data_IF_479823887284
#
_entry.id   IF_479823887284
#
_cell.length_a   1.000
_cell.length_b   1.000
_cell.length_c   1.000
_cell.angle_alpha   90.00
_cell.angle_beta   90.00
_cell.angle_gamma   90.00
#
_symmetry.space_group_name_H-M   'P 1'
#
loop_
_entity.id
_entity.type
_entity.pdbx_description
1 polymer ?
#
# COMPACT_ATOMS: atom_id res chain seq x y z
N UNK A 1 3.39 -22.28 5.04
CA UNK A 1 1.87 -21.38 5.98
C UNK A 1 1.65 -22.23 7.21
N UNK A 2 1.44 -22.93 7.51
CA UNK A 2 0.99 -24.12 8.57
C UNK A 2 1.85 -23.72 9.71
N UNK A 3 3.33 -23.82 9.74
CA UNK A 3 4.58 -23.65 11.03
C UNK A 3 4.51 -21.68 11.25
N UNK A 4 3.68 -21.37 10.29
CA UNK A 4 3.84 -19.52 10.70
C UNK A 4 3.28 -19.49 11.87
N UNK A 5 3.87 -18.44 13.35
CA UNK A 5 3.29 -18.54 14.43
C UNK A 5 3.12 -16.84 14.62
N UNK A 6 3.55 -16.03 13.47
CA UNK A 6 3.42 -14.51 13.54
C UNK A 6 2.14 -14.28 13.51
N UNK A 7 1.83 -13.16 14.09
CA UNK A 7 0.43 -12.28 14.28
C UNK A 7 0.21 -11.55 13.48
N UNK A 8 1.40 -10.79 13.02
CA UNK A 8 1.56 -10.40 11.49
C UNK A 8 2.45 -10.10 10.76
N UNK A 9 2.43 -10.43 9.44
CA UNK A 9 3.51 -10.39 8.51
C UNK A 9 3.53 -9.76 7.74
N UNK A 10 4.32 -8.36 7.01
CA UNK A 10 4.91 -7.33 6.44
C UNK A 10 5.36 -8.16 5.24
N UNK A 11 5.02 -7.79 3.91
CA UNK A 11 5.80 -8.69 2.95
C UNK A 11 6.37 -6.90 1.75
N UNK A 12 7.86 -6.96 2.70
CA UNK A 12 8.91 -6.11 2.59
C UNK A 12 9.51 -6.81 0.61
N UNK A 13 9.67 -7.79 0.82
CA UNK A 13 9.90 -8.26 -1.03
C UNK A 13 8.60 -7.83 -1.99
N UNK A 14 8.94 -8.59 -3.15
CA UNK A 14 8.05 -8.60 -4.04
C UNK A 14 7.24 -10.20 -3.89
N UNK A 15 6.18 -10.24 -4.32
CA UNK A 15 5.22 -11.60 -3.88
C UNK A 15 5.83 -12.74 -3.31
N UNK A 16 6.29 -12.20 -1.89
CA UNK A 16 7.40 -13.31 -1.27
C UNK A 16 5.99 -14.51 -0.48
N UNK A 17 5.02 -14.74 -0.92
CA UNK A 17 3.59 -15.16 -0.09
C UNK A 17 2.56 -16.04 -1.49
N UNK A 18 2.35 -16.75 -1.54
CA UNK A 18 1.82 -17.36 -2.66
C UNK A 18 0.15 -17.19 -2.28
N UNK A 19 -0.81 -16.78 -3.44
CA UNK A 19 -1.87 -16.87 -2.57
C UNK A 19 -2.72 -17.63 -1.94
N UNK A 20 -2.41 -19.03 -2.21
CA UNK A 20 -2.92 -20.12 -1.62
C UNK A 20 -2.23 -20.02 0.12
N UNK A 21 -0.87 -19.75 0.12
CA UNK A 21 -0.28 -19.47 1.05
C UNK A 21 -1.02 -18.15 1.98
N UNK A 22 -1.49 -17.33 1.28
CA UNK A 22 -2.22 -16.16 2.11
C UNK A 22 -3.30 -16.58 2.61
N UNK A 23 -4.25 -17.15 1.87
CA UNK A 23 -5.70 -17.63 2.19
C UNK A 23 -5.30 -18.62 3.38
N UNK A 24 -4.69 -19.65 3.08
CA UNK A 24 -3.87 -20.14 4.82
C UNK A 24 -3.93 -19.18 6.00
N UNK A 25 -2.88 -18.23 5.99
CA UNK A 25 -2.42 -17.66 6.83
C UNK A 25 -3.92 -16.78 7.65
N UNK A 26 -4.54 -16.36 6.88
CA UNK A 26 -5.79 -15.27 6.77
C UNK A 26 -6.61 -16.51 7.90
N UNK A 27 -6.91 -17.55 7.41
CA UNK A 27 -7.61 -18.10 7.81
C UNK A 27 -7.47 -18.61 9.66
N UNK A 28 -6.23 -18.54 9.45
CA UNK A 28 -5.07 -18.92 11.02
C UNK A 28 -5.38 -17.38 12.11
N UNK A 29 -5.86 -16.09 11.30
CA UNK A 29 -5.92 -15.24 12.02
C UNK A 29 -4.55 -14.36 12.11
N UNK A 30 -4.09 -14.71 11.02
CA UNK A 30 -2.86 -13.48 10.87
C UNK A 30 -2.76 -12.57 10.04
N UNK A 31 -2.82 -11.52 9.90
CA UNK A 31 -2.69 -10.43 9.77
C UNK A 31 -1.72 -10.41 7.97
N UNK A 32 -2.07 -10.08 7.29
CA UNK A 32 -1.07 -9.92 6.43
C UNK A 32 -0.95 -8.44 4.93
N UNK A 33 0.38 -7.42 5.63
CA UNK A 33 -0.16 -6.43 4.77
C UNK A 33 0.69 -6.92 3.83
N UNK A 34 0.08 -6.33 2.54
CA UNK A 34 0.43 -6.98 0.68
C UNK A 34 1.73 -6.17 0.54
N UNK A 35 2.53 -6.34 -0.43
CA UNK A 35 4.22 -6.28 -0.97
C UNK A 35 3.36 -4.62 -0.94
N UNK A 36 2.83 -4.43 -2.63
CA UNK A 36 2.13 -3.53 -3.22
C UNK A 36 2.11 -1.65 -1.82
N UNK A 37 1.97 -2.27 -0.68
CA UNK A 37 1.83 -1.59 0.57
C UNK A 37 2.60 -1.31 1.20
N UNK A 38 3.13 -2.18 2.25
CA UNK A 38 4.12 -2.73 2.77
C UNK A 38 5.52 -2.19 1.99
N UNK A 39 5.58 -2.24 0.88
CA UNK A 39 7.42 -1.78 0.57
C UNK A 39 7.30 -0.59 -0.56
N UNK A 40 6.09 -0.09 0.03
CA UNK A 40 5.66 1.46 -1.14
C UNK A 40 6.60 2.33 -0.21
N UNK A 41 7.58 2.25 0.47
CA UNK A 41 8.89 3.38 1.00
C UNK A 41 9.29 3.99 -0.29
N UNK A 42 9.79 2.84 -0.71
CA UNK A 42 10.91 3.94 -1.67
C UNK A 42 10.16 3.88 -2.82
N UNK A 43 9.27 4.00 -3.40
CA UNK A 43 8.43 4.84 -4.91
C UNK A 43 7.68 5.76 -4.09
N UNK A 44 7.32 6.00 -2.81
CA UNK A 44 6.89 7.35 -2.44
C UNK A 44 7.84 8.18 -2.12
N UNK A 45 9.05 7.64 -1.61
CA UNK A 45 10.29 9.10 -1.49
C UNK A 45 10.94 9.23 -2.59
N UNK A 46 11.15 8.34 -3.79
CA UNK A 46 11.12 8.97 -5.15
C UNK A 46 10.35 10.35 -5.71
N UNK A 47 9.38 9.63 -4.97
CA UNK A 47 7.57 10.97 -5.29
C UNK A 47 8.50 11.93 -4.83
N UNK A 48 8.94 12.13 -3.39
CA UNK A 48 9.22 13.17 -2.85
C UNK A 48 10.50 13.65 -3.09
N UNK A 49 11.54 13.17 -3.99
CA UNK A 49 12.85 13.36 -4.47
C UNK A 49 12.27 14.05 -6.41
N UNK A 50 11.03 13.55 -6.70
CA UNK A 50 10.81 14.43 -7.99
C UNK A 50 9.94 15.91 -7.36
N UNK A 51 9.50 16.30 -6.12
CA UNK A 51 9.02 17.21 -5.74
C UNK A 51 9.49 18.28 -5.21
N UNK A 52 10.87 18.02 -4.43
CA UNK A 52 12.45 18.98 -4.36
C UNK A 52 12.80 19.08 -5.33
N UNK A 53 12.55 18.31 -6.75
CA UNK A 53 13.68 19.03 -7.81
C UNK A 53 13.00 20.19 -8.56
N UNK A 54 11.56 19.94 -8.10
CA UNK A 54 11.05 21.00 -8.82
C UNK A 54 11.06 22.56 -8.03
N UNK A 55 11.16 22.46 -6.97
CA UNK A 55 11.41 23.71 -6.39
C UNK A 55 13.10 23.78 -5.75
N UNK A 56 14.18 23.27 -6.04
CA UNK A 56 15.60 22.66 -5.99
C UNK A 56 15.64 23.27 -4.56
N UNK A 57 14.70 22.62 -3.71
CA UNK A 57 14.55 22.98 -1.78
C UNK A 57 14.50 21.10 -1.48
N UNK A 58 15.78 21.18 -0.74
CA UNK A 58 15.91 19.74 -0.49
C UNK A 58 15.58 19.63 1.35
N UNK A 59 14.47 18.69 1.63
CA UNK A 59 14.51 18.75 2.82
C UNK A 59 14.98 17.30 3.83
N UNK A 60 15.27 17.80 5.12
CA UNK A 60 15.99 17.01 5.73
C UNK A 60 15.09 15.76 5.94
N UNK A 61 16.67 15.28 6.86
CA UNK A 61 15.98 13.51 6.76
C UNK A 61 14.52 13.13 7.94
N UNK A 62 14.56 14.04 9.00
CA UNK A 62 13.28 13.96 9.41
C UNK A 62 11.65 14.84 9.03
N UNK A 63 12.12 15.38 8.15
CA UNK A 63 11.30 16.16 6.89
C UNK A 63 10.69 14.98 6.16
N UNK A 64 11.59 14.29 5.58
CA UNK A 64 11.07 13.44 4.80
C UNK A 64 10.77 11.98 5.40
N UNK A 65 10.82 11.82 6.77
CA UNK A 65 10.01 10.72 7.60
C UNK A 65 8.73 10.95 8.23
N UNK A 66 8.63 12.09 8.28
CA UNK A 66 7.22 12.36 8.60
C UNK A 66 6.64 12.65 7.47
N UNK A 67 6.44 13.19 6.40
CA UNK A 67 6.01 12.72 5.16
C UNK A 67 6.21 11.25 4.88
N UNK A 68 6.65 10.51 5.27
CA UNK A 68 6.86 9.15 5.02
C UNK A 68 5.62 8.26 5.45
N UNK A 69 5.90 8.78 6.89
CA UNK A 69 4.76 8.06 7.36
C UNK A 69 3.43 8.42 7.40
N UNK A 70 3.51 10.04 7.59
CA UNK A 70 2.25 10.30 7.10
C UNK A 70 1.61 10.02 5.91
N UNK A 71 2.07 9.84 4.63
CA UNK A 71 1.45 8.89 3.24
C UNK A 71 1.12 7.60 3.32
N UNK A 72 2.35 6.92 3.99
CA UNK A 72 2.24 5.08 4.52
C UNK A 72 0.78 4.47 5.29
N UNK A 73 0.91 5.54 6.46
CA UNK A 73 -0.19 5.41 7.76
C UNK A 73 -1.57 6.00 6.53
N UNK A 74 -1.81 6.97 5.81
CA UNK A 74 -3.11 7.39 5.10
C UNK A 74 -3.30 5.95 4.34
N UNK A 75 -2.54 6.01 3.11
CA UNK A 75 -2.59 4.51 2.44
C UNK A 75 -2.64 3.27 3.00
N UNK A 76 -2.17 2.75 4.46
CA UNK A 76 -2.59 1.77 5.23
C UNK A 76 -4.11 2.02 5.37
N UNK A 77 -4.82 2.95 6.08
CA UNK A 77 -5.89 3.45 6.43
C UNK A 77 -6.82 3.13 5.39
N UNK A 78 -6.90 3.77 4.34
CA UNK A 78 -7.43 3.67 3.28
C UNK A 78 -7.77 2.01 2.56
N UNK A 79 -6.59 1.37 2.95
CA UNK A 79 -6.82 0.31 2.62
C UNK A 79 -7.85 -0.86 3.59
N UNK A 80 -7.38 -0.39 4.52
CA UNK A 80 -7.87 -1.66 5.61
C UNK A 80 -9.57 -0.83 5.71
N UNK A 81 -10.22 0.36 5.35
CA UNK A 81 -11.07 1.14 5.19
C UNK A 81 -11.89 -0.35 3.92
N UNK A 82 -10.89 -0.18 2.94
CA UNK A 82 -11.83 -0.96 1.41
C UNK A 82 -11.42 -2.50 2.14
N UNK A 83 -10.92 -3.15 2.86
CA UNK A 83 -11.09 -4.55 3.22
C UNK A 83 -12.00 -4.35 4.11
N UNK A 84 -12.32 -3.51 4.76
CA UNK A 84 -13.46 -3.60 6.00
C UNK A 84 -15.26 -3.89 5.22
N UNK A 85 -14.93 -2.76 4.04
CA UNK A 85 -16.28 -2.58 3.18
C UNK A 85 -16.53 -3.44 2.21
N UNK A 86 -15.16 -3.84 1.65
CA UNK A 86 -15.95 -5.28 0.77
C UNK A 86 -15.74 -6.46 1.41
N UNK A 87 -15.20 -6.47 2.79
CA UNK A 87 -14.89 -8.15 3.40
C UNK A 87 -14.25 -8.98 2.50
N UNK A 88 -13.02 -8.55 1.87
CA UNK A 88 -11.72 -9.19 1.01
C UNK A 88 -10.94 -9.04 1.92
N UNK A 89 -9.64 -9.46 1.48
CA UNK A 89 -8.21 -9.71 1.85
C UNK A 89 -7.48 -8.56 1.66
N UNK A 90 -6.23 -8.52 2.48
CA UNK A 90 -5.41 -7.20 2.54
C UNK A 90 -5.06 -6.69 0.92
N UNK A 91 -4.10 -7.84 0.25
CA UNK A 91 -3.81 -7.85 -0.85
C UNK A 91 -5.22 -7.21 -1.97
N UNK A 92 -6.52 -8.17 -1.87
CA UNK A 92 -7.74 -7.52 -3.23
C UNK A 92 -7.94 -6.30 -2.54
N UNK A 93 -8.09 -5.60 -1.52
CA UNK A 93 -8.87 -4.39 -1.18
C UNK A 93 -7.52 -3.53 -1.55
N UNK A 94 -6.21 -3.60 -1.44
CA UNK A 94 -4.68 -2.45 -1.85
C UNK A 94 -5.25 -2.32 -3.43
N UNK A 95 -5.59 -3.43 -4.29
CA UNK A 95 -6.09 -3.31 -5.39
C UNK A 95 -7.32 -2.67 -6.02
N UNK A 96 -8.14 -2.81 -4.94
CA UNK A 96 -9.42 -1.95 -4.93
C UNK A 96 -9.32 -0.35 -5.12
N UNK A 97 -8.58 -0.12 -3.87
CA UNK A 97 -8.18 1.34 -3.85
C UNK A 97 -7.52 1.82 -4.82
N UNK A 98 -6.35 0.80 -5.68
CA UNK A 98 -5.52 1.18 -6.70
C UNK A 98 -6.43 1.68 -8.12
N UNK A 99 -7.00 0.86 -8.23
CA UNK A 99 -8.11 0.82 -9.64
C UNK A 99 -9.34 1.86 -9.66
N UNK A 100 -9.82 1.90 -8.15
CA UNK A 100 -10.73 2.56 -7.61
C UNK A 100 -10.25 4.51 -8.29
N UNK A 101 -8.69 4.56 -7.53
CA UNK A 101 -8.52 5.88 -7.87
C UNK A 101 -8.00 6.30 -9.50
N UNK A 102 -7.71 5.07 -10.26
CA UNK A 102 -7.14 5.58 -11.06
C UNK A 102 -8.66 5.75 -12.29
N UNK A 103 -9.77 4.62 -11.84
CA UNK A 103 -11.10 4.81 -12.78
C UNK A 103 -11.70 6.30 -12.04
N UNK A 104 -11.10 6.38 -11.21
CA UNK A 104 -12.70 8.08 -10.78
C UNK A 104 -11.97 9.17 -11.53
N UNK A 105 -10.29 9.12 -11.26
CA UNK A 105 -9.76 10.13 -12.38
C UNK A 105 -9.99 10.14 -13.79
N UNK A 106 -10.20 9.12 -14.59
CA UNK A 106 -10.26 8.74 -15.70
C UNK A 106 -11.76 9.39 -16.01
N UNK A 107 -12.47 8.83 -14.95
CA UNK A 107 -13.66 9.15 -15.06
C UNK A 107 -14.34 10.72 -15.40
N UNK A 108 -13.63 11.60 -14.01
CA UNK A 108 -13.74 12.53 -14.01
C UNK A 108 -12.90 13.77 -14.97
N UNK A 109 -12.09 13.58 -15.80
CA UNK A 109 -11.42 13.49 -17.10
C UNK A 109 -12.50 13.21 -18.17
N UNK A 110 -13.20 12.30 -18.17
CA UNK A 110 -13.46 12.23 -19.65
C UNK A 110 -12.47 11.31 -20.10
N UNK A 111 -13.43 10.42 -21.55
CA UNK A 111 -12.41 10.31 -22.50
C UNK A 111 -12.22 11.39 -23.98
N UNK A 112 -11.02 12.32 -23.71
CA UNK A 112 -11.31 13.33 -24.89
C UNK A 112 -10.26 12.54 -25.74
N UNK A 113 -9.96 13.20 -27.05
CA UNK A 113 -10.29 14.61 -27.51
C UNK A 113 -11.76 15.22 -28.00
#
# INVERSE_FOLDING_TARGET
>A
ANNIKAKVLLEGANGPITVDACSTLEKKGIFVAPDILANAGGVTVSYFEWVQDLQSYFWDLDQIREALEKKMRKAFSDVLEAKNKYNVDMRTAAYVVAIDRVAFAVEKRGIFP
#
